data_IF_744728595260
#
_entry.id   IF_744728595260
#
_cell.length_a   1.000
_cell.length_b   1.000
_cell.length_c   1.000
_cell.angle_alpha   90.00
_cell.angle_beta   90.00
_cell.angle_gamma   90.00
#
_symmetry.space_group_name_H-M   'P 1'
#
loop_
_entity.id
_entity.type
_entity.pdbx_description
1 polymer ?
#
# COMPACT_ATOMS: atom_id res chain seq x y z
N UNK A 1 16.16 -17.03 11.81
CA UNK A 1 14.80 -17.11 11.65
C UNK A 1 13.82 -16.17 12.49
N UNK A 2 14.45 -15.95 13.89
CA UNK A 2 13.50 -14.32 14.60
C UNK A 2 14.02 -12.51 13.90
N UNK A 3 14.67 -12.50 12.51
CA UNK A 3 15.36 -11.39 11.89
C UNK A 3 14.14 -11.28 11.01
N UNK A 4 13.36 -11.59 10.32
CA UNK A 4 12.66 -11.33 9.06
C UNK A 4 10.84 -10.41 9.54
N UNK A 5 10.37 -10.89 11.17
CA UNK A 5 9.66 -10.32 11.51
C UNK A 5 10.07 -9.36 11.93
N UNK A 6 11.25 -9.25 12.63
CA UNK A 6 12.17 -7.92 13.43
C UNK A 6 12.11 -6.88 12.14
N UNK A 7 12.52 -7.54 10.92
CA UNK A 7 12.90 -6.52 10.41
C UNK A 7 11.88 -5.99 9.25
N UNK A 8 10.44 -6.88 9.80
CA UNK A 8 9.22 -6.14 8.71
C UNK A 8 8.64 -5.26 9.72
N UNK A 9 9.19 -4.78 10.89
CA UNK A 9 8.72 -3.67 12.16
C UNK A 9 7.67 -4.59 12.81
N UNK A 10 7.35 -4.09 14.13
CA UNK A 10 6.51 -4.50 14.60
C UNK A 10 5.05 -3.85 14.85
N UNK A 11 5.35 -2.97 14.56
CA UNK A 11 4.04 -2.05 14.16
C UNK A 11 3.18 -2.15 12.83
N UNK A 12 1.87 -2.44 12.47
CA UNK A 12 1.36 -2.06 11.30
C UNK A 12 1.47 -1.58 10.41
N UNK A 13 2.02 0.36 11.02
CA UNK A 13 2.65 1.21 10.20
C UNK A 13 3.87 0.70 9.42
N UNK A 14 4.77 0.32 9.86
CA UNK A 14 6.08 -0.13 9.59
C UNK A 14 5.77 -1.69 8.35
N UNK A 15 4.91 -2.22 8.60
CA UNK A 15 4.41 -3.45 7.70
C UNK A 15 3.99 -2.46 6.32
N UNK A 16 3.09 -1.52 6.41
CA UNK A 16 2.24 -0.76 5.18
C UNK A 16 3.59 -0.17 4.62
N UNK A 17 4.53 0.38 5.11
CA UNK A 17 5.30 1.57 4.58
C UNK A 17 6.74 0.37 3.88
N UNK A 18 6.86 -0.81 4.25
CA UNK A 18 7.25 -2.22 4.08
C UNK A 18 6.73 -2.60 2.50
N UNK A 19 5.46 -2.48 2.48
CA UNK A 19 4.79 -3.15 1.38
C UNK A 19 4.70 -2.12 0.20
N UNK A 20 4.32 -0.55 0.49
CA UNK A 20 4.78 0.47 -0.08
C UNK A 20 5.81 0.09 -0.85
N UNK A 21 7.22 -0.06 -0.63
CA UNK A 21 8.18 0.06 -0.99
C UNK A 21 8.78 -1.18 -1.48
N UNK A 22 8.05 -2.50 -1.03
CA UNK A 22 8.53 -3.72 -1.57
C UNK A 22 7.52 -3.44 -3.06
N UNK A 23 6.09 -2.62 -3.71
CA UNK A 23 5.67 -3.04 -4.46
C UNK A 23 6.55 -2.65 -5.56
N UNK A 24 7.56 -1.37 -5.51
CA UNK A 24 7.79 -1.08 -6.55
C UNK A 24 9.32 -1.80 -6.80
N UNK A 25 10.04 -3.09 -6.08
CA UNK A 25 10.98 -3.70 -6.18
C UNK A 25 11.03 -4.15 -7.79
N UNK A 26 11.93 -4.47 -8.43
CA UNK A 26 11.86 -5.09 -9.73
C UNK A 26 12.21 -6.41 -8.53
N UNK A 27 11.62 -7.64 -9.14
CA UNK A 27 11.90 -8.85 -8.84
C UNK A 27 12.89 -9.55 -8.95
N UNK A 28 12.80 -9.25 -11.20
CA UNK A 28 13.53 -9.81 -11.90
C UNK A 28 15.29 -9.66 -11.60
N UNK A 29 15.31 -8.46 -11.06
CA UNK A 29 16.77 -8.21 -10.30
C UNK A 29 17.64 -8.07 -9.38
N UNK A 30 16.49 -8.77 -8.35
CA UNK A 30 16.93 -9.18 -7.16
C UNK A 30 18.39 -10.67 -7.18
N UNK A 31 19.07 -9.64 -6.29
CA UNK A 31 19.67 -11.11 -5.54
C UNK A 31 18.90 -11.99 -5.03
N UNK A 32 19.49 -13.62 -5.36
CA UNK A 32 18.95 -14.57 -4.54
C UNK A 32 18.58 -14.20 -3.41
N UNK A 33 19.79 -13.98 -2.17
CA UNK A 33 19.95 -13.46 -1.18
C UNK A 33 18.46 -12.67 -0.70
N UNK A 34 18.02 -11.44 -2.09
CA UNK A 34 17.05 -10.60 -1.31
C UNK A 34 15.93 -10.83 -2.02
N UNK A 35 15.49 -12.25 -2.46
CA UNK A 35 14.43 -13.03 -3.17
C UNK A 35 13.81 -13.67 -1.94
N UNK A 36 15.01 -14.03 -1.62
CA UNK A 36 14.63 -15.39 -0.01
C UNK A 36 14.37 -14.19 0.78
N UNK A 37 14.95 -13.26 1.17
CA UNK A 37 14.27 -12.11 1.90
C UNK A 37 12.82 -11.83 1.88
N UNK A 38 12.54 -11.38 0.84
CA UNK A 38 11.27 -10.77 0.15
C UNK A 38 10.36 -12.24 0.93
N UNK A 39 10.90 -13.35 0.31
CA UNK A 39 9.80 -14.28 0.62
C UNK A 39 9.44 -14.34 2.03
N UNK A 40 10.64 -14.38 3.01
CA UNK A 40 10.69 -14.63 4.16
C UNK A 40 9.76 -13.61 5.17
N UNK A 41 10.12 -12.17 4.55
CA UNK A 41 9.07 -10.89 4.98
C UNK A 41 7.35 -11.48 4.60
N UNK A 42 7.14 -11.93 3.57
CA UNK A 42 5.78 -12.06 3.65
C UNK A 42 4.69 -13.12 3.93
N UNK A 43 5.85 -14.53 3.93
CA UNK A 43 5.52 -15.51 5.16
C UNK A 43 5.40 -15.06 6.56
N UNK A 44 6.38 -14.33 6.83
CA UNK A 44 6.12 -13.80 8.57
C UNK A 44 5.09 -12.36 8.48
N UNK A 45 4.50 -12.06 8.02
CA UNK A 45 3.37 -10.98 7.44
C UNK A 45 2.13 -11.49 7.79
N UNK A 46 2.02 -13.09 6.75
CA UNK A 46 0.82 -13.62 6.64
C UNK A 46 0.56 -14.26 7.75
N UNK A 47 1.50 -14.89 7.90
CA UNK A 47 1.52 -15.89 9.18
C UNK A 47 1.67 -15.30 10.84
N UNK A 48 1.86 -14.10 11.07
CA UNK A 48 2.19 -13.39 12.05
C UNK A 48 3.61 -14.36 12.84
N UNK A 49 4.16 -14.57 12.67
CA UNK A 49 5.53 -15.62 13.12
C UNK A 49 6.56 -15.94 12.01
N UNK A 50 7.69 -16.01 12.35
CA UNK A 50 9.23 -15.96 11.39
C UNK A 50 8.87 -17.54 10.34
N UNK A 51 9.16 -16.84 9.10
CA UNK A 51 9.14 -17.67 8.01
C UNK A 51 9.94 -19.41 8.80
N UNK A 52 9.48 -20.46 8.68
CA UNK A 52 9.94 -21.85 8.73
C UNK A 52 10.31 -22.85 7.49
N UNK A 53 12.11 -22.75 7.24
CA UNK A 53 12.35 -23.94 6.63
C UNK A 53 13.24 -22.98 5.10
N UNK A 54 13.68 -23.73 4.15
CA UNK A 54 13.88 -23.18 2.93
C UNK A 54 12.72 -22.67 1.86
N UNK A 55 13.36 -21.46 1.72
CA UNK A 55 12.46 -20.90 0.25
C UNK A 55 11.64 -21.95 -1.06
N UNK A 56 10.72 -22.63 -1.06
CA UNK A 56 10.28 -23.42 -2.10
C UNK A 56 10.80 -22.73 -3.67
N UNK A 57 11.20 -23.53 -3.99
CA UNK A 57 11.30 -23.51 -5.83
C UNK A 57 10.07 -22.90 -6.43
N UNK A 58 9.15 -23.12 -6.44
CA UNK A 58 7.88 -22.36 -6.79
C UNK A 58 7.19 -21.54 -5.47
N UNK A 59 7.51 -20.39 -5.31
CA UNK A 59 7.11 -19.57 -4.62
C UNK A 59 5.56 -18.96 -5.21
N UNK A 60 4.84 -17.78 -4.49
CA UNK A 60 3.88 -17.03 -5.38
C UNK A 60 4.32 -15.44 -4.82
N UNK A 61 5.97 -15.07 -4.88
CA UNK A 61 6.01 -13.90 -4.29
C UNK A 61 5.58 -12.78 -5.39
N UNK A 62 5.78 -13.40 -6.66
CA UNK A 62 5.53 -12.60 -7.58
C UNK A 62 4.41 -12.19 -7.92
N UNK A 63 3.34 -13.14 -7.64
CA UNK A 63 2.02 -12.88 -7.95
C UNK A 63 1.36 -11.90 -6.99
N UNK A 64 2.05 -12.24 -5.42
CA UNK A 64 1.84 -11.33 -4.14
C UNK A 64 2.08 -9.87 -4.58
N UNK A 65 3.31 -9.85 -4.91
CA UNK A 65 3.57 -8.18 -5.08
C UNK A 65 2.33 -7.62 -6.21
N UNK A 66 2.21 -8.66 -7.01
CA UNK A 66 1.27 -7.96 -8.02
C UNK A 66 0.12 -7.75 -7.75
N UNK A 67 -0.79 -8.40 -7.07
CA UNK A 67 -2.00 -8.17 -6.22
C UNK A 67 -1.43 -7.07 -5.21
N UNK A 68 -0.73 -7.00 -4.40
CA UNK A 68 -0.36 -6.09 -3.85
C UNK A 68 -0.57 -4.46 -4.53
N UNK A 69 0.54 -4.70 -5.54
CA UNK A 69 0.62 -3.48 -6.14
C UNK A 69 -0.77 -2.94 -6.83
N UNK A 70 -1.71 -3.89 -7.33
CA UNK A 70 -3.04 -3.55 -7.47
C UNK A 70 -3.78 -2.78 -6.84
N UNK A 71 -3.89 -3.80 -5.48
CA UNK A 71 -5.10 -2.95 -4.29
C UNK A 71 -4.18 -1.66 -3.95
N UNK A 72 -2.85 -1.40 -3.49
CA UNK A 72 -2.38 0.01 -3.35
C UNK A 72 -2.87 0.71 -4.37
N UNK A 73 -2.42 0.52 -5.70
CA UNK A 73 -2.71 1.60 -6.49
C UNK A 73 -4.40 2.15 -6.59
N UNK A 74 -5.70 1.04 -6.58
CA UNK A 74 -6.48 1.63 -6.58
C UNK A 74 -6.90 2.27 -5.28
N UNK A 75 -7.01 1.61 -4.40
CA UNK A 75 -6.68 1.99 -3.21
C UNK A 75 -6.40 3.55 -2.31
N UNK A 76 -5.33 3.82 -3.03
CA UNK A 76 -4.93 5.06 -2.84
C UNK A 76 -5.55 6.06 -4.15
N UNK A 77 -5.79 5.54 -5.21
CA UNK A 77 -6.70 6.86 -6.06
C UNK A 77 -8.26 7.16 -5.52
N UNK A 78 -8.66 5.81 -3.99
CA UNK A 78 -9.76 6.38 -4.15
C UNK A 78 -10.88 5.34 -4.86
N UNK A 79 -10.37 4.54 -5.66
CA UNK A 79 -11.35 3.60 -6.80
C UNK A 79 -11.52 2.08 -5.89
N UNK A 80 -12.51 1.44 -6.26
CA UNK A 80 -12.78 0.20 -5.80
C UNK A 80 -11.88 -0.67 -6.38
N UNK A 81 -11.29 -1.69 -5.62
CA UNK A 81 -10.82 -2.94 -6.65
C UNK A 81 -10.91 -4.16 -6.01
N UNK A 82 -11.40 -5.01 -7.84
CA UNK A 82 -11.89 -5.96 -7.75
C UNK A 82 -10.64 -7.01 -7.75
N UNK A 83 -10.28 -7.79 -6.64
CA UNK A 83 -9.21 -8.73 -6.81
C UNK A 83 -9.71 -9.89 -7.12
N UNK A 84 -9.45 -10.13 -8.19
CA UNK A 84 -10.25 -12.01 -8.82
C UNK A 84 -8.92 -12.85 -8.93
N UNK A 85 -9.13 -14.00 -8.19
CA UNK A 85 -8.87 -14.99 -7.77
C UNK A 85 -9.15 -16.39 -8.30
N UNK A 86 -8.39 -17.59 -8.82
CA UNK A 86 -9.14 -19.05 -9.09
C UNK A 86 -9.91 -19.05 -7.65
N UNK A 87 -11.49 -19.41 -7.86
CA UNK A 87 -11.95 -19.94 -7.53
C UNK A 87 -12.70 -18.89 -6.01
N UNK A 88 -12.33 -17.66 -6.29
CA UNK A 88 -12.40 -16.87 -5.23
C UNK A 88 -12.98 -15.30 -6.05
N UNK A 89 -13.65 -14.67 -5.35
CA UNK A 89 -13.94 -13.13 -6.05
C UNK A 89 -14.02 -12.10 -4.71
N UNK A 90 -13.46 -11.34 -4.33
CA UNK A 90 -13.30 -10.58 -3.54
C UNK A 90 -13.53 -9.25 -3.96
N UNK A 91 -14.24 -8.13 -2.98
CA UNK A 91 -14.17 -6.55 -3.61
C UNK A 91 -13.91 -6.05 -2.30
N UNK A 92 -13.08 -4.80 -2.69
CA UNK A 92 -12.43 -4.35 -2.00
C UNK A 92 -12.87 -2.54 -2.17
N UNK A 93 -13.47 -1.75 -0.96
CA UNK A 93 -13.73 -0.39 -0.82
C UNK A 93 -13.03 0.33 -0.52
N UNK A 94 -12.03 1.52 -1.34
CA UNK A 94 -11.61 2.56 -0.41
C UNK A 94 -12.47 2.87 0.76
N UNK A 95 -11.13 3.84 1.49
CA UNK A 95 -11.69 4.26 2.21
C UNK A 95 -12.84 5.43 2.17
N UNK A 96 -13.69 5.81 2.84
CA UNK A 96 -14.75 6.89 2.76
C UNK A 96 -13.60 8.51 3.02
N UNK A 97 -13.10 8.99 2.36
CA UNK A 97 -12.23 10.03 3.02
C UNK A 97 -12.60 10.60 3.35
N UNK A 98 -12.57 11.57 4.97
CA UNK A 98 -12.52 12.13 5.40
C UNK A 98 -11.67 13.38 5.57
N UNK A 99 -12.52 14.53 6.05
CA UNK A 99 -11.47 16.11 5.92
C UNK A 99 -10.06 16.46 7.18
N UNK A 100 -9.25 16.85 6.60
CA UNK A 100 -8.31 17.00 7.32
C UNK A 100 -8.64 17.41 9.00
N UNK A 101 -8.25 16.91 9.98
CA UNK A 101 -8.45 17.13 11.40
C UNK A 101 -10.04 16.27 12.14
N UNK A 102 -10.43 15.10 11.48
CA UNK A 102 -11.19 14.15 11.86
C UNK A 102 -10.37 13.26 12.73
N UNK A 103 -11.19 12.92 14.00
CA UNK A 103 -10.45 12.40 15.53
C UNK A 103 -10.18 11.08 14.94
N UNK A 104 -10.92 9.91 13.57
CA UNK A 104 -10.52 8.74 13.32
C UNK A 104 -10.70 8.67 11.80
N UNK A 105 -9.96 8.20 11.31
CA UNK A 105 -9.75 7.57 9.63
C UNK A 105 -11.28 7.03 9.69
N UNK A 106 -11.10 6.95 7.71
CA UNK A 106 -12.03 5.96 7.70
C UNK A 106 -11.28 4.67 7.58
N UNK A 107 -12.78 3.56 6.95
CA UNK A 107 -11.64 2.10 7.00
C UNK A 107 -11.45 1.30 5.10
N UNK A 108 -11.22 0.87 4.99
CA UNK A 108 -11.21 0.12 4.01
C UNK A 108 -12.21 -1.56 4.13
N UNK A 109 -13.63 -1.27 3.72
CA UNK A 109 -14.51 -2.44 3.64
C UNK A 109 -13.49 -3.75 2.91
N UNK A 110 -13.50 -4.75 3.23
CA UNK A 110 -13.41 -6.33 2.52
C UNK A 110 -14.74 -7.09 2.24
N UNK A 111 -15.48 -7.62 1.79
CA UNK A 111 -16.43 -8.42 1.30
C UNK A 111 -15.41 -9.71 1.01
N UNK A 112 -15.50 -10.92 1.53
CA UNK A 112 -15.23 -12.21 1.22
C UNK A 112 -16.21 -13.37 1.22
N UNK A 113 -16.33 -13.92 -0.05
CA UNK A 113 -17.25 -15.34 0.21
C UNK A 113 -16.77 -16.71 0.82
N UNK A 114 -15.71 -16.53 1.29
CA UNK A 114 -14.75 -17.59 1.34
C UNK A 114 -13.71 -17.28 2.81
N UNK A 115 -13.78 -18.56 3.81
CA UNK A 115 -12.56 -18.77 4.09
C UNK A 115 -11.28 -19.36 4.04
N UNK A 116 -10.21 -18.74 4.63
CA UNK A 116 -9.21 -19.29 3.54
C UNK A 116 -8.63 -20.83 3.76
N UNK A 117 -8.61 -21.92 2.93
CA UNK A 117 -8.39 -22.98 3.19
C UNK A 117 -7.08 -23.81 4.15
N UNK A 118 -7.22 -23.72 5.25
CA UNK A 118 -5.83 -23.87 5.81
C UNK A 118 -4.37 -24.85 5.15
N UNK A 119 -3.53 -24.36 4.93
CA UNK A 119 -2.22 -25.00 4.51
C UNK A 119 -1.42 -24.89 2.82
N UNK A 120 -0.33 -24.39 2.85
CA UNK A 120 0.23 -23.83 1.52
C UNK A 120 0.05 -22.83 0.99
N UNK A 121 1.52 -22.23 0.36
CA UNK A 121 2.09 -21.00 1.04
C UNK A 121 1.45 -19.80 0.88
N UNK A 122 2.84 -18.72 0.78
CA UNK A 122 2.13 -17.32 0.58
C UNK A 122 1.31 -17.39 -0.48
N UNK A 123 0.16 -17.10 0.11
CA UNK A 123 -1.06 -16.72 -1.37
C UNK A 123 -1.21 -15.28 -1.03
N UNK A 124 -1.26 -14.96 -2.82
CA UNK A 124 -1.61 -13.29 -2.82
C UNK A 124 -3.01 -12.52 -2.09
N UNK A 125 -3.65 -13.71 -2.22
CA UNK A 125 -5.11 -13.57 -0.72
C UNK A 125 -4.63 -12.83 0.28
N UNK A 126 -3.91 -14.02 0.78
CA UNK A 126 -3.82 -13.37 2.47
C UNK A 126 -2.58 -12.54 2.54
N UNK A 127 -1.90 -12.33 1.94
CA UNK A 127 -0.94 -11.04 2.01
C UNK A 127 -2.20 -10.06 1.25
N UNK A 128 -2.96 -9.64 0.90
CA UNK A 128 -3.67 -8.49 0.31
C UNK A 128 -4.98 -8.44 1.76
N UNK A 129 -5.14 -9.51 2.59
CA UNK A 129 -6.07 -9.15 3.32
C UNK A 129 -4.92 -9.01 4.81
N UNK A 130 -3.74 -9.60 5.04
CA UNK A 130 -3.20 -8.93 5.84
C UNK A 130 -2.62 -7.29 5.72
N UNK A 131 -2.41 -6.71 4.80
CA UNK A 131 -2.12 -5.51 4.21
C UNK A 131 -2.87 -4.59 4.90
N UNK A 132 -4.63 -5.03 3.97
CA UNK A 132 -6.06 -4.48 4.42
C UNK A 132 -6.16 -4.07 5.74
N UNK A 133 -5.63 -5.63 6.71
CA UNK A 133 -5.42 -5.24 8.33
C UNK A 133 -4.84 -4.36 8.75
N UNK A 134 -3.67 -3.99 8.26
CA UNK A 134 -2.80 -3.24 8.60
C UNK A 134 -3.01 -2.12 8.47
N UNK A 135 -3.81 -1.65 7.21
CA UNK A 135 -3.78 -0.83 6.82
C UNK A 135 -5.00 -0.06 7.56
N UNK A 136 -6.08 -0.70 7.90
CA UNK A 136 -6.98 -0.11 8.75
C UNK A 136 -7.00 0.15 10.28
N UNK A 137 -5.89 -0.86 10.94
CA UNK A 137 -4.88 -0.71 12.06
C UNK A 137 -4.62 0.89 12.08
N UNK A 138 -4.32 1.57 11.16
CA UNK A 138 -3.10 2.94 11.31
C UNK A 138 -4.02 4.03 10.72
N UNK A 139 -5.18 3.76 10.27
CA UNK A 139 -6.15 4.51 9.28
C UNK A 139 -6.09 4.69 8.01
N UNK A 140 -6.71 3.74 7.31
CA UNK A 140 -6.72 3.72 6.04
C UNK A 140 -6.68 5.03 4.96
N UNK A 141 -7.40 5.71 5.54
CA UNK A 141 -7.73 6.84 4.64
C UNK A 141 -5.74 8.48 4.28
N UNK A 142 -5.13 7.11 5.40
CA UNK A 142 -3.51 8.20 5.46
C UNK A 142 -2.98 7.39 3.92
N UNK A 143 -3.62 6.50 3.63
CA UNK A 143 -3.04 5.92 1.84
C UNK A 143 -3.88 6.91 0.97
N UNK A 144 -2.62 7.38 0.74
CA UNK A 144 -2.46 8.37 -0.69
C UNK A 144 -2.12 8.61 -2.11
N UNK A 145 -2.73 8.71 -3.21
CA UNK A 145 -1.99 9.47 -3.98
C UNK A 145 -1.52 10.92 -4.00
N UNK A 146 0.08 11.67 -4.52
CA UNK A 146 -0.43 12.79 -4.71
C UNK A 146 -0.84 13.32 -5.83
N UNK A 147 -1.71 14.51 -4.76
CA UNK A 147 -2.42 15.51 -6.24
C UNK A 147 -1.42 16.36 -6.85
N UNK A 148 -0.47 16.54 -6.76
CA UNK A 148 -0.10 17.93 -7.15
C UNK A 148 0.00 17.35 -8.84
N UNK A 149 -0.08 18.53 -9.30
CA UNK A 149 -0.04 18.42 -11.09
C UNK A 149 1.13 19.80 -11.19
N UNK A 150 2.22 19.84 -12.03
CA UNK A 150 2.82 20.16 -12.93
C UNK A 150 2.71 20.26 -14.55
N UNK A 151 2.57 21.09 -15.00
CA UNK A 151 2.85 20.97 -16.91
C UNK A 151 2.27 19.66 -17.59
N UNK A 152 0.92 19.35 -16.65
CA UNK A 152 0.16 18.32 -17.67
C UNK A 152 0.20 16.68 -17.00
N UNK A 153 1.27 16.92 -16.02
CA UNK A 153 1.69 15.65 -15.33
C UNK A 153 1.04 15.57 -13.75
N UNK A 154 0.41 14.60 -13.51
CA UNK A 154 0.59 14.69 -12.48
C UNK A 154 1.42 13.83 -11.32
N UNK A 155 1.76 13.81 -9.92
CA UNK A 155 2.79 13.31 -9.08
C UNK A 155 2.51 11.83 -8.96
N UNK A 156 1.21 11.75 -9.01
CA UNK A 156 0.76 9.74 -8.30
C UNK A 156 1.67 9.33 -7.19
N UNK A 157 2.59 9.97 -7.22
CA UNK A 157 3.11 9.19 -5.79
C UNK A 157 2.35 8.59 -4.90
N UNK A 158 1.94 7.13 -4.38
CA UNK A 158 1.61 6.87 -3.43
C UNK A 158 2.55 6.73 -1.72
N UNK A 159 1.93 7.34 -1.34
CA UNK A 159 2.23 7.20 0.14
C UNK A 159 1.76 7.02 1.63
N UNK A 160 2.13 6.82 2.34
CA UNK A 160 1.22 6.83 3.48
C UNK A 160 1.83 7.91 4.31
N UNK A 161 0.42 8.81 4.53
CA UNK A 161 0.21 10.30 4.64
C UNK A 161 0.05 10.17 6.45
N UNK A 162 1.37 11.56 6.96
CA UNK A 162 0.93 11.78 8.30
C UNK A 162 -0.09 12.48 9.02
N UNK A 163 -0.45 12.98 10.11
CA UNK A 163 -1.87 13.20 9.95
C UNK A 163 -1.93 14.69 8.98
N UNK A 164 -2.71 15.44 8.71
CA UNK A 164 -2.57 16.10 7.96
C UNK A 164 -2.03 16.11 6.49
N UNK A 165 -1.34 15.30 6.25
CA UNK A 165 -0.46 15.40 4.75
C UNK A 165 -1.05 15.13 3.75
N UNK A 166 -0.74 15.93 2.65
CA UNK A 166 -2.04 15.83 1.69
C UNK A 166 -1.08 15.65 0.34
N UNK A 167 0.25 16.19 0.31
CA UNK A 167 1.69 16.29 -0.48
C UNK A 167 2.35 14.77 -0.12
N UNK A 168 3.15 14.42 -0.97
CA UNK A 168 4.13 13.33 -0.58
C UNK A 168 5.75 14.15 -0.08
N UNK A 169 5.82 14.89 -0.46
CA UNK A 169 6.70 15.57 0.43
C UNK A 169 6.66 17.30 0.33
N UNK A 170 7.87 17.99 1.25
CA UNK A 170 7.03 19.07 2.07
C UNK A 170 7.66 20.42 0.75
N UNK A 171 8.59 19.85 -0.37
CA UNK A 171 8.21 20.66 -1.71
C UNK A 171 7.21 20.85 -2.52
N UNK A 172 6.47 19.68 -2.67
CA UNK A 172 4.67 19.53 -2.86
C UNK A 172 4.22 20.59 -2.36
N UNK A 173 3.81 20.14 -1.28
CA UNK A 173 2.81 21.08 -0.13
C UNK A 173 3.63 22.73 -0.95
N UNK A 174 4.51 23.13 -0.60
CA UNK A 174 5.20 24.71 -1.52
C UNK A 174 5.17 24.50 -2.63
N UNK A 175 5.56 23.96 -3.38
CA UNK A 175 5.12 24.02 -4.81
C UNK A 175 3.33 24.06 -4.84
N UNK A 176 2.22 23.48 -4.53
CA UNK A 176 0.91 23.54 -4.21
C UNK A 176 0.59 24.99 -3.79
N UNK A 177 1.14 25.29 -2.59
CA UNK A 177 0.76 26.69 -2.07
C UNK A 177 1.31 28.08 -3.01
N UNK A 178 2.04 27.52 -3.68
CA UNK A 178 2.99 28.89 -4.22
C UNK A 178 2.14 28.88 -5.92
N UNK A 179 1.31 27.73 -6.57
CA UNK A 179 0.41 27.82 -7.54
C UNK A 179 -1.10 28.08 -6.60
N UNK A 180 -1.26 28.35 -5.48
CA UNK A 180 -2.41 29.06 -4.87
C UNK A 180 -1.95 30.39 -4.66
N UNK A 181 -0.81 30.95 -4.28
CA UNK A 181 -0.56 32.22 -4.19
C UNK A 181 -0.72 32.83 -4.97
N UNK A 182 0.25 32.52 -6.12
CA UNK A 182 0.13 33.30 -7.51
C UNK A 182 -1.17 33.64 -8.09
N UNK A 183 -1.46 34.90 -7.52
CA UNK A 183 -2.68 35.79 -7.94
C UNK A 183 -2.43 36.01 -9.24
N UNK A 184 -3.82 35.81 -10.26
CA UNK A 184 -4.12 36.62 -10.94
C UNK A 184 -3.38 38.22 -11.31
N UNK A 185 -1.98 37.68 -11.29
CA UNK A 185 -1.28 38.90 -11.66
C UNK A 185 -1.22 39.63 -13.39
N UNK A 186 -2.42 39.45 -14.21
CA UNK A 186 -2.48 40.03 -14.98
C UNK A 186 -4.00 40.33 -15.54
N UNK A 187 -4.79 41.26 -14.84
CA UNK A 187 -5.33 42.18 -15.17
C UNK A 187 -5.73 43.40 -14.18
N UNK A 188 -4.39 44.20 -14.19
CA UNK A 188 -5.02 45.58 -14.63
C UNK A 188 -5.61 45.90 -16.06
N UNK A 189 -6.83 46.03 -15.74
CA UNK A 189 -7.64 46.44 -17.36
C UNK A 189 -7.18 47.87 -17.66
N UNK A 190 -6.80 48.16 -18.73
CA UNK A 190 -6.54 49.64 -19.18
C UNK A 190 -7.99 50.34 -18.98
#
# INVERSE_FOLDING_TARGET
MAIALRALGRTPEARVEWALKFRLLDLSKLSERARHRAWAMLVAWERGRPAEGPRPARDKVPEAQQALRQVIEALANGLPDVVWMPETTWSIWPARRRRPGARRGGRVTMTTDHTSPGGIPVTPEAIVVAFVNDLNAVEADRLRACPLKTNGTTCGAIFLAARRQIYCTARHAQAAAWLRYQPKRKEKRP
#
